data_IF_851268813111
#
_entry.id   IF_851268813111
#
_cell.length_a   1.000
_cell.length_b   1.000
_cell.length_c   1.000
_cell.angle_alpha   90.00
_cell.angle_beta   90.00
_cell.angle_gamma   90.00
#
_symmetry.space_group_name_H-M   'P 1'
#
loop_
_entity.id
_entity.type
_entity.pdbx_description
1 polymer ?
#
# COMPACT_ATOMS: atom_id res chain seq x y z
N UNK A 1 17.13 7.20 30.13
CA UNK A 1 15.90 6.79 30.44
C UNK A 1 14.62 7.78 29.66
N UNK A 2 13.73 6.76 28.93
CA UNK A 2 12.90 7.36 28.42
C UNK A 2 11.74 8.53 28.87
N UNK A 3 11.38 9.25 27.78
CA UNK A 3 10.50 10.84 28.29
C UNK A 3 9.51 10.20 28.69
N UNK A 4 8.97 11.18 29.84
CA UNK A 4 8.29 11.12 30.69
C UNK A 4 6.80 10.32 30.25
N UNK A 5 6.66 11.38 28.86
CA UNK A 5 5.16 10.84 28.38
C UNK A 5 5.01 9.68 27.92
N UNK A 6 6.29 8.92 27.32
CA UNK A 6 6.27 7.81 26.57
C UNK A 6 6.04 6.54 27.76
N UNK A 7 7.05 6.70 29.02
CA UNK A 7 6.81 5.84 30.09
C UNK A 7 4.87 5.67 30.53
N UNK A 8 4.40 6.98 30.60
CA UNK A 8 2.87 7.26 31.28
C UNK A 8 1.85 5.96 29.67
N UNK A 9 2.54 6.43 28.73
CA UNK A 9 1.96 5.89 27.67
C UNK A 9 2.02 4.27 27.13
N UNK A 10 3.00 4.32 27.58
CA UNK A 10 3.08 2.10 27.59
C UNK A 10 2.83 2.04 28.72
N UNK A 11 2.76 2.50 30.23
CA UNK A 11 1.97 2.27 31.07
C UNK A 11 0.41 1.82 30.85
N UNK A 12 -0.29 2.69 30.47
CA UNK A 12 -1.73 2.78 29.96
C UNK A 12 -1.34 1.54 28.80
N UNK A 13 -0.74 1.79 27.77
CA UNK A 13 -1.09 0.55 26.89
C UNK A 13 -1.18 -0.86 27.60
N UNK A 14 0.08 -0.94 28.31
CA UNK A 14 -0.27 -2.12 29.40
C UNK A 14 -1.19 -2.55 30.06
N UNK A 15 -1.71 -1.75 30.89
CA UNK A 15 -2.58 -1.51 31.34
C UNK A 15 -4.27 -2.16 31.04
N UNK A 16 -4.48 -1.29 29.25
CA UNK A 16 -5.43 -1.98 28.59
C UNK A 16 -5.43 -2.97 27.67
N UNK A 17 -4.45 -3.52 27.52
CA UNK A 17 -3.70 -4.55 27.08
C UNK A 17 -4.72 -5.94 28.11
N UNK A 18 -4.00 -5.40 29.11
CA UNK A 18 -4.43 -6.76 30.44
C UNK A 18 -5.73 -6.99 30.70
N UNK A 19 -6.18 -5.63 30.93
CA UNK A 19 -7.68 -5.60 30.72
C UNK A 19 -8.55 -6.86 29.42
N UNK A 20 -8.06 -5.96 28.44
CA UNK A 20 -8.94 -6.54 27.12
C UNK A 20 -8.46 -7.94 27.25
N UNK A 21 -7.38 -9.08 27.16
CA UNK A 21 -7.07 -9.69 27.36
C UNK A 21 -7.54 -11.15 27.92
N UNK A 22 -8.05 -10.25 29.23
CA UNK A 22 -9.07 -11.03 30.65
C UNK A 22 -10.43 -10.85 29.73
N UNK A 23 -10.76 -10.65 28.66
CA UNK A 23 -12.13 -10.87 28.08
C UNK A 23 -11.88 -12.27 27.21
N UNK A 24 -13.37 -12.56 26.61
CA UNK A 24 -13.32 -13.59 25.79
C UNK A 24 -13.04 -13.36 23.80
N UNK A 25 -12.35 -12.53 24.00
CA UNK A 25 -12.12 -12.11 22.27
C UNK A 25 -11.01 -13.01 22.34
N UNK A 26 -10.68 -12.66 20.82
CA UNK A 26 -9.26 -13.44 19.89
C UNK A 26 -8.37 -12.29 20.60
N UNK A 27 -7.02 -12.50 21.30
CA UNK A 27 -6.16 -11.94 21.41
C UNK A 27 -5.30 -11.16 20.97
N UNK A 28 -5.49 -11.28 19.03
CA UNK A 28 -5.05 -10.19 18.17
C UNK A 28 -5.95 -9.16 18.33
N UNK A 29 -6.72 -9.52 18.61
CA UNK A 29 -8.23 -8.18 17.87
C UNK A 29 -8.02 -7.67 19.67
N UNK A 30 -7.56 -8.03 20.62
CA UNK A 30 -7.27 -7.37 22.46
C UNK A 30 -6.80 -6.76 22.00
N UNK A 31 -5.49 -6.38 21.44
CA UNK A 31 -4.54 -5.28 21.75
C UNK A 31 -4.91 -4.53 20.43
N UNK A 32 -5.58 -4.27 19.65
CA UNK A 32 -5.47 -3.55 18.62
C UNK A 32 -6.02 -1.98 19.10
N UNK A 33 -7.30 -1.52 19.97
CA UNK A 33 -7.41 -0.21 20.60
C UNK A 33 -6.52 -0.28 21.01
N UNK A 34 -6.09 -0.60 22.14
CA UNK A 34 -5.28 -0.41 22.70
C UNK A 34 -3.55 0.37 22.10
N UNK A 35 -3.09 -0.01 20.78
CA UNK A 35 -2.27 0.15 19.96
C UNK A 35 -2.62 1.27 19.31
N UNK A 36 -4.15 2.19 18.78
CA UNK A 36 -4.75 2.74 18.60
C UNK A 36 -4.30 4.19 19.12
N UNK A 37 -4.33 3.66 20.69
CA UNK A 37 -4.39 4.89 21.66
C UNK A 37 -2.94 5.04 22.01
N UNK A 38 -1.91 3.95 21.97
CA UNK A 38 -0.53 4.23 21.82
C UNK A 38 0.24 5.19 20.81
N UNK A 39 -0.87 5.03 19.75
CA UNK A 39 -0.62 5.71 18.15
C UNK A 39 -0.68 7.28 18.87
N UNK A 40 -2.12 7.55 19.37
CA UNK A 40 -2.88 8.73 19.42
C UNK A 40 -1.80 9.57 20.36
N UNK A 41 -1.72 8.96 21.48
CA UNK A 41 -0.66 9.41 22.36
C UNK A 41 0.63 9.87 22.00
N UNK A 42 1.53 8.92 21.21
CA UNK A 42 2.74 9.68 20.54
C UNK A 42 2.58 10.65 19.19
N UNK A 43 1.18 10.70 18.48
CA UNK A 43 0.56 11.73 17.63
C UNK A 43 0.36 13.03 18.11
N UNK A 44 -0.36 13.38 19.43
CA UNK A 44 0.14 14.07 20.84
C UNK A 44 1.30 15.11 21.01
N UNK A 45 2.12 13.74 21.64
CA UNK A 45 3.64 14.27 21.95
C UNK A 45 3.89 15.00 20.62
N UNK A 46 4.43 14.52 19.55
CA UNK A 46 4.65 14.95 18.06
C UNK A 46 3.85 16.09 17.49
N UNK A 47 3.09 16.64 18.41
CA UNK A 47 2.31 17.65 17.62
C UNK A 47 1.63 17.06 16.30
N UNK A 48 1.39 15.97 15.76
CA UNK A 48 0.98 15.33 14.75
C UNK A 48 -0.52 14.50 14.87
N UNK A 49 -1.46 14.63 13.49
CA UNK A 49 -2.65 14.22 13.90
C UNK A 49 -2.46 13.27 13.28
N UNK A 50 -2.47 12.49 14.08
CA UNK A 50 -2.58 10.60 13.79
C UNK A 50 -4.18 10.22 13.99
N UNK A 51 -4.58 9.45 12.60
CA UNK A 51 -5.66 8.86 12.52
C UNK A 51 -5.55 7.07 11.91
N UNK A 52 -5.87 6.24 12.90
CA UNK A 52 -5.72 5.02 12.65
C UNK A 52 -7.20 4.62 11.81
N UNK A 53 -7.06 4.36 10.20
CA UNK A 53 -8.02 3.57 9.83
C UNK A 53 -8.18 1.92 9.83
N UNK A 54 -8.61 1.34 10.35
CA UNK A 54 -9.19 -0.07 10.24
C UNK A 54 -9.48 -0.59 8.75
N UNK A 55 -8.79 -1.47 8.65
CA UNK A 55 -8.76 -2.24 7.42
C UNK A 55 -9.88 -3.15 7.67
N UNK A 56 -10.79 -3.66 6.80
CA UNK A 56 -11.54 -4.90 6.64
C UNK A 56 -10.77 -6.10 6.68
N UNK A 57 -10.51 -7.01 7.77
CA UNK A 57 -10.06 -8.36 7.94
C UNK A 57 -11.17 -8.69 6.77
N UNK A 58 -10.63 -9.89 6.09
CA UNK A 58 -11.26 -10.96 5.48
C UNK A 58 -10.21 -11.57 6.15
N UNK A 59 -10.17 -12.66 6.72
CA UNK A 59 -9.40 -13.62 7.43
C UNK A 59 -8.51 -14.76 5.79
N UNK A 60 -9.52 -14.64 4.63
CA UNK A 60 -8.91 -15.72 4.21
C UNK A 60 -7.83 -15.14 3.03
N UNK A 61 -7.75 -13.62 3.38
CA UNK A 61 -7.24 -12.36 2.08
C UNK A 61 -5.88 -12.11 1.89
N UNK A 62 -5.94 -11.73 3.40
CA UNK A 62 -4.18 -11.37 4.30
C UNK A 62 -3.40 -10.43 3.17
N UNK A 63 -4.09 -9.57 2.60
CA UNK A 63 -3.55 -8.53 1.50
C UNK A 63 -3.41 -7.03 2.12
N UNK A 64 -4.00 -6.57 2.99
CA UNK A 64 -4.38 -5.31 3.30
C UNK A 64 -3.74 -5.41 5.08
N UNK A 65 -2.55 -4.59 5.56
CA UNK A 65 -2.26 -4.31 6.75
C UNK A 65 -3.57 -4.26 7.76
N UNK A 66 -3.55 -4.74 9.12
CA UNK A 66 -4.66 -4.69 9.85
C UNK A 66 -4.97 -3.03 9.89
N UNK A 67 -3.85 -1.86 9.86
CA UNK A 67 -4.18 -0.50 9.66
C UNK A 67 -3.09 -0.07 8.62
N UNK A 68 -4.19 1.40 8.32
CA UNK A 68 -3.71 2.08 7.20
C UNK A 68 -3.38 3.44 8.62
N UNK A 69 -2.09 3.89 8.67
CA UNK A 69 -1.93 5.45 10.06
C UNK A 69 -2.13 6.34 8.65
N UNK A 70 -2.74 7.51 8.81
CA UNK A 70 -3.08 8.37 8.13
C UNK A 70 -2.32 9.99 9.65
N UNK A 71 -1.40 10.63 8.44
CA UNK A 71 -1.14 11.65 9.72
C UNK A 71 -0.92 13.08 8.75
N UNK A 72 -2.16 14.22 9.38
CA UNK A 72 -2.39 15.10 9.00
C UNK A 72 -3.49 15.35 7.66
N UNK A 73 -3.66 14.40 7.55
CA UNK A 73 -5.10 13.79 6.55
C UNK A 73 -4.06 12.67 5.08
N UNK A 74 -3.01 12.63 5.10
CA UNK A 74 -2.33 11.90 4.15
C UNK A 74 -1.58 10.28 5.04
N UNK A 75 -2.01 9.67 4.46
CA UNK A 75 -1.64 8.17 4.48
C UNK A 75 -0.04 8.53 4.62
N UNK A 76 0.64 7.77 5.67
CA UNK A 76 1.87 7.63 6.07
C UNK A 76 2.85 6.44 6.05
N UNK A 77 1.37 5.11 6.57
CA UNK A 77 2.09 3.67 6.45
C UNK A 77 1.01 2.76 7.22
N UNK A 78 1.49 2.23 7.36
CA UNK A 78 0.72 0.84 7.82
C UNK A 78 0.97 -0.01 8.77
N UNK A 79 0.33 -0.65 10.18
CA UNK A 79 0.66 -1.51 11.06
C UNK A 79 0.25 -2.31 10.52
N UNK A 80 0.53 -4.18 10.83
CA UNK A 80 0.43 -5.24 10.84
C UNK A 80 0.44 -5.89 12.61
N UNK A 81 -0.92 -6.44 13.19
CA UNK A 81 -0.79 -6.68 14.11
C UNK A 81 -0.61 -7.92 14.42
N UNK A 82 0.07 -8.42 15.21
CA UNK A 82 -0.21 -10.18 15.31
C UNK A 82 -0.66 -10.20 17.02
N UNK A 83 -1.10 -11.56 17.28
CA UNK A 83 -1.62 -12.08 18.63
C UNK A 83 -0.09 -11.89 19.49
N UNK A 84 -0.36 -12.05 20.45
CA UNK A 84 0.59 -11.51 22.15
C UNK A 84 1.56 -12.81 21.82
N UNK A 85 2.49 -12.56 21.90
CA UNK A 85 4.01 -13.70 21.87
C UNK A 85 4.05 -14.47 20.55
N UNK A 86 3.19 -13.81 19.67
CA UNK A 86 3.92 -14.78 18.12
C UNK A 86 5.17 -14.26 18.06
N UNK A 87 5.81 -15.03 17.51
CA UNK A 87 7.16 -14.72 16.57
C UNK A 87 7.23 -13.83 15.43
N UNK A 88 7.88 -12.63 15.32
CA UNK A 88 8.24 -11.73 14.18
C UNK A 88 8.70 -11.71 13.15
N UNK A 89 9.80 -12.24 13.46
CA UNK A 89 11.14 -13.00 12.75
C UNK A 89 10.51 -13.76 11.14
N UNK A 90 10.88 -12.71 10.28
CA UNK A 90 10.11 -13.18 8.64
C UNK A 90 11.26 -14.89 8.58
N UNK A 91 12.53 -14.44 8.92
CA UNK A 91 12.72 -15.79 8.73
C UNK A 91 12.33 -17.05 8.77
N UNK A 92 11.88 -17.06 10.15
CA UNK A 92 10.77 -18.41 11.11
C UNK A 92 9.35 -18.11 10.60
N UNK A 93 9.01 -17.16 9.71
CA UNK A 93 7.23 -17.39 9.15
C UNK A 93 6.90 -18.59 8.24
N UNK A 94 5.65 -18.92 8.64
CA UNK A 94 5.61 -19.91 7.90
C UNK A 94 3.99 -20.30 7.42
N UNK A 95 3.92 -20.66 6.60
CA UNK A 95 2.26 -20.83 6.35
C UNK A 95 1.52 -19.54 6.15
N UNK A 96 0.41 -19.22 6.83
CA UNK A 96 -0.06 -18.24 6.41
C UNK A 96 0.68 -16.61 6.76
N UNK A 97 1.18 -16.91 7.95
CA UNK A 97 2.29 -15.69 8.17
C UNK A 97 3.33 -15.28 7.03
N UNK A 98 3.54 -16.08 6.64
CA UNK A 98 4.76 -16.19 5.69
C UNK A 98 4.18 -15.24 4.34
N UNK A 99 2.99 -15.89 3.58
CA UNK A 99 2.03 -15.34 2.71
C UNK A 99 1.41 -13.84 2.96
N UNK A 100 1.02 -13.35 4.19
CA UNK A 100 1.10 -11.94 4.43
C UNK A 100 2.34 -11.52 4.49
N UNK A 101 3.44 -11.60 5.17
CA UNK A 101 4.31 -11.05 4.83
C UNK A 101 5.52 -10.95 3.80
N UNK A 102 5.29 -11.72 3.00
CA UNK A 102 5.34 -12.00 1.31
C UNK A 102 4.30 -10.44 0.49
N UNK A 103 2.97 -10.21 0.80
CA UNK A 103 2.79 -9.89 0.41
C UNK A 103 2.60 -7.52 0.99
N UNK A 104 2.99 -7.64 2.01
CA UNK A 104 2.98 -6.40 2.97
C UNK A 104 4.49 -6.30 3.02
N UNK A 105 5.56 -6.85 2.84
CA UNK A 105 7.00 -6.61 3.12
C UNK A 105 7.30 -5.40 2.75
N UNK A 106 6.99 -5.39 1.37
CA UNK A 106 7.32 -4.08 -0.21
C UNK A 106 6.61 -2.84 0.48
N UNK A 107 6.52 -2.65 1.21
CA UNK A 107 5.61 -1.32 1.54
C UNK A 107 6.48 -0.49 2.37
N UNK A 108 5.93 1.04 1.96
CA UNK A 108 7.00 2.02 1.95
C UNK A 108 7.77 1.96 3.36
N UNK A 109 6.21 1.85 4.35
CA UNK A 109 6.34 2.24 5.82
C UNK A 109 5.35 1.75 6.56
N UNK A 110 6.25 0.25 7.02
CA UNK A 110 5.42 -0.60 7.78
C UNK A 110 5.87 -0.78 9.37
N UNK A 111 4.91 -0.97 9.80
CA UNK A 111 5.14 -1.67 11.36
C UNK A 111 4.83 -3.00 11.11
N UNK A 112 5.35 -4.10 12.19
CA UNK A 112 4.81 -5.15 12.28
C UNK A 112 5.25 -5.84 14.11
N UNK A 113 4.06 -5.63 14.31
CA UNK A 113 4.05 -5.60 15.94
C UNK A 113 3.06 -6.77 16.74
N UNK A 114 3.66 -7.50 17.92
CA UNK A 114 2.95 -8.47 18.75
C UNK A 114 2.30 -7.33 19.91
N UNK A 115 2.37 -6.70 19.80
CA UNK A 115 1.97 -5.36 21.03
C UNK A 115 3.69 -5.30 22.39
N UNK A 116 4.30 -6.54 21.90
CA UNK A 116 5.78 -6.56 22.97
C UNK A 116 6.99 -6.33 22.10
N UNK A 117 6.57 -6.80 20.67
CA UNK A 117 8.22 -6.73 19.72
C UNK A 117 7.07 -6.09 18.47
N UNK A 118 8.45 -4.73 18.20
CA UNK A 118 7.91 -3.59 17.61
C UNK A 118 8.83 -3.32 16.19
N UNK A 119 9.12 -3.65 15.55
CA UNK A 119 9.51 -3.83 14.12
C UNK A 119 9.01 -2.64 12.81
N UNK A 120 10.17 -2.02 12.63
CA UNK A 120 9.80 -0.93 11.71
C UNK A 120 10.51 -1.51 10.06
N UNK A 121 9.68 -1.45 8.57
CA UNK A 121 10.48 -1.59 7.71
C UNK A 121 10.12 -0.95 7.04
N UNK A 122 10.95 -0.68 5.91
CA UNK A 122 11.30 0.24 4.93
C UNK A 122 11.52 -0.11 3.44
N UNK A 123 10.27 -0.70 2.15
CA UNK A 123 10.92 -1.35 1.21
C UNK A 123 11.58 -2.48 1.31
N UNK A 124 10.97 -3.86 2.53
CA UNK A 124 11.68 -4.65 2.61
C UNK A 124 12.78 -4.97 3.97
N UNK A 125 13.25 -3.28 4.16
CA UNK A 125 14.74 -3.41 4.82
C UNK A 125 13.93 -3.14 6.28
N UNK A 126 14.63 -3.64 7.07
CA UNK A 126 14.18 -3.45 8.64
C UNK A 126 15.08 -2.02 9.01
N UNK A 127 14.55 -1.31 9.80
CA UNK A 127 14.81 0.29 9.97
C UNK A 127 15.15 -0.33 11.73
N UNK A 128 16.39 -0.42 11.96
CA UNK A 128 17.39 -0.51 13.10
C UNK A 128 17.21 -2.38 13.85
N UNK A 129 17.13 -2.12 14.94
CA UNK A 129 16.52 -3.57 14.96
C UNK A 129 15.81 -3.41 16.13
N UNK A 130 14.60 -4.52 16.12
CA UNK A 130 13.81 -4.57 16.92
C UNK A 130 13.41 -4.23 18.17
N UNK A 131 12.20 -3.66 18.40
CA UNK A 131 12.57 -2.92 19.76
C UNK A 131 11.50 -3.78 20.62
N UNK A 132 11.81 -3.86 22.08
CA UNK A 132 11.07 -5.05 22.82
C UNK A 132 10.69 -4.31 24.14
N UNK A 133 9.23 -4.52 24.38
CA UNK A 133 8.86 -3.79 25.84
C UNK A 133 9.20 -4.84 26.86
N UNK A 134 9.65 -4.42 28.24
CA UNK A 134 10.10 -4.90 29.15
C UNK A 134 8.60 -5.18 30.27
N UNK A 135 9.24 -5.94 31.32
CA UNK A 135 7.88 -5.92 32.51
C UNK A 135 6.85 -6.91 32.28
N UNK A 136 7.58 -8.04 31.52
CA UNK A 136 6.48 -9.45 31.43
C UNK A 136 5.18 -9.51 29.69
N UNK A 137 4.73 -10.50 30.03
CA UNK A 137 3.63 -10.50 29.47
C UNK A 137 2.48 -9.72 29.15
N UNK A 138 2.06 -9.26 28.03
CA UNK A 138 0.94 -8.03 28.10
C UNK A 138 -0.53 -8.59 28.94
N UNK A 139 -0.51 -9.92 29.35
CA UNK A 139 -1.59 -10.49 30.03
C UNK A 139 -1.83 -10.13 31.65
N UNK A 140 -0.16 -10.00 31.77
CA UNK A 140 -0.11 -9.57 33.24
C UNK A 140 0.77 -8.50 34.02
N UNK A 141 1.67 -8.19 32.64
CA UNK A 141 2.28 -6.84 33.01
C UNK A 141 1.26 -5.78 33.36
N UNK A 142 0.63 -5.11 32.67
CA UNK A 142 -0.64 -4.06 33.08
C UNK A 142 0.67 -2.67 32.98
N UNK A 143 0.40 -1.84 33.82
CA UNK A 143 1.30 -0.76 33.78
C UNK A 143 2.68 -0.58 34.51
N UNK A 144 3.46 -2.46 34.80
CA UNK A 144 4.84 -2.09 34.99
C UNK A 144 5.33 -2.28 33.53
N UNK A 145 4.31 -2.38 32.32
CA UNK A 145 5.41 -2.67 30.89
C UNK A 145 5.75 -0.98 30.89
N UNK A 146 7.10 -1.37 30.35
CA UNK A 146 7.76 -0.34 29.95
C UNK A 146 9.01 -0.40 28.94
N UNK A 147 9.13 0.68 27.95
CA UNK A 147 9.56 0.78 26.78
C UNK A 147 11.44 1.20 26.89
N UNK A 148 12.24 0.67 26.19
CA UNK A 148 13.72 1.82 25.69
C UNK A 148 13.35 2.39 25.34
N UNK A 149 14.48 3.42 25.15
CA UNK A 149 14.35 4.92 24.40
C UNK A 149 14.56 4.84 22.77
N UNK A 150 14.61 3.87 22.50
CA UNK A 150 14.70 3.10 21.21
C UNK A 150 13.32 3.36 20.46
N UNK A 151 12.13 3.05 21.65
CA UNK A 151 10.55 2.93 20.85
C UNK A 151 10.14 4.35 20.38
N UNK A 152 10.35 5.38 21.23
CA UNK A 152 10.34 6.78 20.93
C UNK A 152 10.72 7.23 19.23
N UNK A 153 11.75 6.40 19.09
CA UNK A 153 12.36 6.34 17.88
C UNK A 153 11.96 5.83 16.67
N UNK A 154 11.44 4.44 16.57
CA UNK A 154 10.21 3.58 16.16
C UNK A 154 9.37 4.44 15.85
N UNK A 155 8.47 5.09 16.49
CA UNK A 155 7.08 5.98 16.58
C UNK A 155 7.45 7.45 15.83
N UNK A 156 8.12 7.82 15.86
CA UNK A 156 8.74 9.17 15.54
C UNK A 156 9.30 9.21 13.86
N UNK A 157 9.93 7.73 13.76
CA UNK A 157 10.57 7.49 12.14
C UNK A 157 9.04 7.04 11.54
N UNK A 158 8.40 6.17 11.79
CA UNK A 158 7.21 5.90 11.71
C UNK A 158 6.31 7.32 10.72
N UNK A 159 5.90 7.94 12.21
CA UNK A 159 4.70 8.93 11.97
C UNK A 159 5.41 9.83 11.38
N UNK A 160 6.43 10.60 11.55
CA UNK A 160 7.08 11.67 10.37
C UNK A 160 7.73 11.25 9.04
N UNK A 161 7.18 9.73 8.77
CA UNK A 161 7.78 9.31 7.13
C UNK A 161 7.35 10.20 6.23
N UNK A 162 7.88 10.33 5.30
CA UNK A 162 7.48 11.21 3.64
C UNK A 162 8.28 10.32 2.59
N UNK A 163 7.65 10.15 1.42
CA UNK A 163 8.43 8.81 0.44
C UNK A 163 9.82 9.78 0.05
N UNK A 164 10.50 9.37 -0.24
CA UNK A 164 12.03 10.47 -0.53
C UNK A 164 12.04 10.37 -1.77
N UNK A 165 12.85 11.60 -2.32
CA UNK A 165 12.42 12.44 -3.89
C UNK A 165 12.92 10.98 -4.90
N UNK A 166 12.00 10.99 -5.61
CA UNK A 166 12.55 9.76 -6.44
C UNK A 166 12.87 10.61 -8.37
N UNK A 167 14.16 9.84 -8.25
CA UNK A 167 15.05 10.59 -9.13
C UNK A 167 15.93 9.50 -10.62
N UNK A 168 15.14 8.47 -10.87
CA UNK A 168 15.60 7.17 -11.86
C UNK A 168 14.32 6.38 -11.71
N UNK A 169 14.18 6.04 -12.93
CA UNK A 169 13.32 4.78 -13.02
C UNK A 169 13.38 3.31 -12.14
N UNK A 170 14.32 3.09 -11.69
CA UNK A 170 14.77 1.52 -10.92
C UNK A 170 14.00 1.75 -9.63
N UNK A 171 14.08 3.01 -8.99
CA UNK A 171 13.66 3.92 -7.78
C UNK A 171 12.41 3.85 -7.74
N UNK A 172 11.42 4.78 -9.06
CA UNK A 172 10.28 4.46 -9.15
C UNK A 172 9.58 3.32 -9.35
N UNK A 173 10.23 2.44 -10.21
CA UNK A 173 9.43 0.71 -10.19
C UNK A 173 9.29 0.41 -8.82
N UNK A 174 10.83 0.45 -7.93
CA UNK A 174 10.49 -0.29 -6.70
C UNK A 174 9.03 0.09 -5.82
N UNK A 175 9.23 1.97 -5.57
CA UNK A 175 8.32 2.38 -5.28
C UNK A 175 6.90 2.14 -5.46
N UNK A 176 6.42 1.98 -6.61
CA UNK A 176 4.85 1.94 -7.35
C UNK A 176 4.95 0.41 -6.94
N UNK A 177 5.74 -0.72 -7.56
CA UNK A 177 5.11 -2.16 -7.91
C UNK A 177 4.69 -2.82 -6.73
N UNK A 178 5.45 -2.58 -5.76
CA UNK A 178 4.31 -3.07 -4.29
C UNK A 178 3.25 -2.61 -4.33
N UNK A 179 2.79 -1.30 -4.46
CA UNK A 179 1.41 -0.09 -3.96
C UNK A 179 1.00 -1.10 -5.12
N UNK A 180 1.13 -1.37 -6.33
CA UNK A 180 0.24 -1.94 -7.98
C UNK A 180 -0.67 -3.17 -7.42
N UNK A 181 0.81 -3.81 -6.69
CA UNK A 181 -0.11 -5.72 -6.31
C UNK A 181 -0.52 -5.32 -4.93
N UNK A 182 -0.83 -4.72 -4.19
CA UNK A 182 -1.77 -4.30 -2.96
C UNK A 182 -2.69 -4.17 -3.71
N UNK A 183 -3.17 -2.64 -4.09
CA UNK A 183 -4.05 -2.40 -5.81
C UNK A 183 -4.72 -3.51 -6.12
N UNK A 184 -3.60 -4.75 -6.95
CA UNK A 184 -4.19 -5.70 -7.77
C UNK A 184 -5.05 -6.48 -6.87
N UNK A 185 -4.37 -6.98 -5.65
CA UNK A 185 -4.85 -7.86 -4.32
C UNK A 185 -5.99 -6.92 -3.95
N UNK A 186 -6.36 -5.94 -3.45
CA UNK A 186 -7.97 -5.74 -3.38
C UNK A 186 -8.89 -5.55 -3.83
N UNK A 187 -8.35 -5.42 -5.35
CA UNK A 187 -9.46 -5.75 -6.06
C UNK A 187 -9.99 -6.78 -6.45
N UNK A 188 -9.04 -7.65 -6.24
CA UNK A 188 -9.81 -9.27 -5.83
C UNK A 188 -10.44 -9.43 -5.06
N UNK A 189 -9.92 -9.13 -4.01
CA UNK A 189 -10.56 -9.42 -3.02
C UNK A 189 -12.39 -8.84 -2.54
N UNK A 190 -12.42 -7.40 -3.54
CA UNK A 190 -13.48 -7.10 -3.51
C UNK A 190 -14.19 -8.46 -4.29
N UNK A 191 -14.19 -8.43 -5.39
CA UNK A 191 -14.71 -9.22 -6.60
C UNK A 191 -15.24 -10.14 -6.18
N UNK A 192 -13.99 -11.11 -4.71
CA UNK A 192 -14.55 -12.06 -4.53
C UNK A 192 -15.38 -12.13 -2.91
N UNK A 193 -15.69 -10.76 -2.27
CA UNK A 193 -16.51 -10.27 -1.92
C UNK A 193 -18.00 -10.64 -1.95
N UNK A 194 -17.98 -9.64 -3.24
CA UNK A 194 -19.48 -9.58 -4.21
C UNK A 194 -19.82 -10.72 -4.62
N UNK A 195 -19.04 -11.79 -5.14
CA UNK A 195 -19.08 -13.29 -5.22
C UNK A 195 -19.44 -13.60 -3.92
N UNK A 196 -19.09 -13.63 -3.48
CA UNK A 196 -19.74 -14.61 -1.90
C UNK A 196 -21.38 -13.91 -1.92
N UNK A 197 -21.01 -12.62 -1.57
CA UNK A 197 -23.04 -11.99 -1.46
C UNK A 197 -23.76 -12.55 -2.38
N UNK A 198 -23.45 -12.71 -3.98
CA UNK A 198 -24.04 -13.30 -4.94
C UNK A 198 -24.57 -14.76 -4.28
N UNK A 199 -23.28 -15.68 -4.38
CA UNK A 199 -23.65 -16.99 -4.23
C UNK A 199 -24.57 -17.06 -2.67
N UNK A 200 -24.90 -15.85 -2.03
CA UNK A 200 -25.69 -16.27 -0.53
C UNK A 200 -26.96 -15.39 -1.22
N UNK A 201 -27.51 -14.97 -2.09
CA UNK A 201 -28.80 -14.96 -2.77
C UNK A 201 -28.61 -13.26 -2.95
N UNK A 202 -28.10 -12.43 -2.92
CA UNK A 202 -27.59 -11.16 -3.17
C UNK A 202 -27.80 -10.96 -4.83
N UNK A 203 -28.33 -9.82 -5.46
CA UNK A 203 -28.61 -9.56 -6.86
C UNK A 203 -27.24 -9.07 -7.59
N UNK A 204 -26.96 -10.12 -8.57
CA UNK A 204 -25.41 -9.15 -9.17
C UNK A 204 -25.77 -7.84 -10.07
N UNK A 205 -26.54 -7.72 -10.24
CA UNK A 205 -26.72 -5.70 -10.55
C UNK A 205 -26.69 -4.84 -9.53
N UNK A 206 -26.69 -5.51 -8.20
CA UNK A 206 -26.41 -4.77 -7.20
C UNK A 206 -25.20 -4.63 -6.81
N UNK A 207 -24.43 -5.32 -7.50
CA UNK A 207 -23.26 -5.57 -7.41
C UNK A 207 -21.87 -4.23 -7.98
N UNK A 208 -21.46 -3.05 -7.73
CA UNK A 208 -21.00 -2.39 -8.41
C UNK A 208 -19.62 -2.86 -9.22
N UNK A 209 -18.47 -3.51 -8.40
CA UNK A 209 -18.08 -3.96 -9.04
C UNK A 209 -17.13 -4.87 -10.08
N UNK A 210 -18.40 -6.05 -9.67
CA UNK A 210 -18.94 -6.53 -10.40
C UNK A 210 -19.78 -6.16 -12.01
N UNK A 211 -20.08 -5.32 -12.02
CA UNK A 211 -20.83 -4.02 -12.85
C UNK A 211 -19.67 -3.81 -13.76
N UNK A 212 -18.45 -2.83 -13.27
CA UNK A 212 -17.22 -2.50 -13.54
C UNK A 212 -16.63 -3.14 -14.36
N UNK A 213 -16.28 -5.02 -13.75
CA UNK A 213 -15.77 -5.85 -14.32
C UNK A 213 -16.29 -6.21 -15.58
N UNK A 214 -17.97 -6.68 -15.81
CA UNK A 214 -18.49 -6.83 -17.13
C UNK A 214 -18.17 -5.57 -18.20
N UNK A 215 -18.13 -4.57 -17.32
CA UNK A 215 -18.23 -3.55 -18.32
C UNK A 215 -16.67 -3.60 -19.31
N UNK A 216 -15.85 -3.47 -18.24
CA UNK A 216 -14.12 -3.33 -18.90
C UNK A 216 -14.15 -4.78 -19.55
N UNK A 217 -14.69 -5.88 -19.07
CA UNK A 217 -14.66 -7.69 -20.30
C UNK A 217 -15.38 -7.02 -21.62
N UNK A 218 -16.66 -6.06 -21.76
CA UNK A 218 -17.21 -6.17 -22.81
C UNK A 218 -16.69 -5.29 -23.95
N UNK A 219 -15.78 -4.16 -23.45
CA UNK A 219 -15.45 -3.24 -23.82
C UNK A 219 -13.72 -3.44 -24.44
N UNK A 220 -13.43 -4.50 -23.73
CA UNK A 220 -11.85 -4.40 -23.42
C UNK A 220 -11.09 -5.72 -24.34
N UNK A 221 -11.48 -6.62 -22.79
CA UNK A 221 -10.79 -7.88 -22.96
C UNK A 221 -12.23 -8.63 -22.68
N UNK A 222 -13.15 -9.38 -23.57
CA UNK A 222 -14.23 -10.39 -23.63
C UNK A 222 -14.08 -11.57 -22.72
N UNK A 223 -13.16 -12.13 -23.00
CA UNK A 223 -12.02 -13.29 -22.58
C UNK A 223 -11.13 -13.27 -20.83
N UNK A 224 -11.16 -11.85 -20.42
CA UNK A 224 -10.73 -11.63 -19.26
C UNK A 224 -11.12 -12.18 -17.99
N UNK A 225 -10.44 -13.02 -16.88
CA UNK A 225 -10.55 -13.55 -16.11
C UNK A 225 -10.42 -12.52 -15.09
N UNK A 226 -11.06 -13.06 -13.28
CA UNK A 226 -11.09 -11.97 -12.50
C UNK A 226 -9.27 -11.31 -12.36
N UNK A 227 -8.68 -11.95 -12.24
CA UNK A 227 -6.92 -11.86 -12.44
C UNK A 227 -6.88 -11.06 -13.23
N UNK A 228 -7.14 -11.08 -14.43
CA UNK A 228 -6.69 -10.56 -15.89
C UNK A 228 -7.46 -9.01 -15.79
N UNK A 229 -8.36 -8.98 -14.93
CA UNK A 229 -9.17 -7.53 -14.68
C UNK A 229 -8.60 -6.84 -13.57
N UNK A 230 -8.22 -7.87 -12.63
CA UNK A 230 -7.87 -6.96 -11.43
C UNK A 230 -6.53 -6.53 -11.70
N UNK A 231 -5.74 -6.71 -11.98
CA UNK A 231 -4.33 -6.47 -13.15
C UNK A 231 -4.17 -5.51 -13.72
N UNK A 232 -5.46 -5.32 -14.74
CA UNK A 232 -5.14 -4.18 -16.00
C UNK A 232 -5.59 -3.42 -14.98
N UNK A 233 -6.80 -3.05 -13.87
CA UNK A 233 -7.24 -2.19 -12.89
C UNK A 233 -6.39 -1.40 -12.53
N UNK A 234 -5.19 -2.41 -11.79
CA UNK A 234 -4.34 -1.55 -10.95
C UNK A 234 -3.12 -1.15 -11.84
N UNK A 235 -3.00 -1.72 -12.88
CA UNK A 235 -1.65 -0.82 -13.73
C UNK A 235 -2.39 0.12 -14.30
N UNK A 236 -3.31 -0.08 -14.65
CA UNK A 236 -4.05 1.33 -15.60
C UNK A 236 -4.20 2.54 -14.72
N UNK A 237 -4.68 2.61 -13.38
CA UNK A 237 -4.78 3.65 -12.35
C UNK A 237 -3.56 3.92 -11.89
N UNK A 238 -2.27 3.30 -11.85
CA UNK A 238 -0.80 3.70 -11.46
C UNK A 238 -0.61 4.29 -12.89
N UNK A 239 -0.52 3.61 -13.82
CA UNK A 239 -0.02 4.71 -15.23
C UNK A 239 -0.84 5.75 -15.51
N UNK A 240 -2.11 5.69 -15.59
CA UNK A 240 -2.86 7.31 -15.43
C UNK A 240 -2.10 8.00 -14.73
N UNK A 241 -1.82 8.15 -13.22
CA UNK A 241 -1.38 8.75 -12.32
C UNK A 241 -0.02 9.29 -12.42
N UNK A 242 0.66 8.40 -12.85
CA UNK A 242 2.45 8.17 -13.54
C UNK A 242 2.00 9.22 -14.96
N UNK A 243 1.26 9.16 -16.00
CA UNK A 243 1.27 10.15 -16.96
C UNK A 243 0.65 11.16 -16.34
N UNK A 244 -0.31 11.51 -15.29
CA UNK A 244 -0.93 12.94 -15.06
C UNK A 244 0.26 13.33 -14.72
N UNK A 245 1.51 13.00 -13.53
CA UNK A 245 2.55 13.68 -13.09
C UNK A 245 3.87 13.99 -14.14
N UNK A 246 3.90 13.24 -15.36
CA UNK A 246 4.80 13.61 -16.56
C UNK A 246 4.14 14.56 -17.35
N UNK A 247 2.83 15.28 -17.52
CA UNK A 247 1.75 16.16 -17.54
C UNK A 247 1.93 16.98 -16.82
N UNK A 248 2.77 16.87 -15.93
CA UNK A 248 2.97 18.44 -14.68
C UNK A 248 1.92 18.50 -13.72
N UNK A 249 0.51 17.62 -13.97
CA UNK A 249 -0.39 17.40 -12.93
C UNK A 249 0.44 16.82 -11.40
N UNK A 250 -0.14 18.34 -10.17
CA UNK A 250 0.31 17.47 -8.83
C UNK A 250 -1.37 16.70 -8.42
N UNK A 251 -0.83 16.16 -8.15
CA UNK A 251 -1.94 14.70 -7.72
C UNK A 251 -2.58 15.38 -6.65
N UNK A 252 -2.10 15.17 -5.25
CA UNK A 252 -2.34 15.86 -4.18
C UNK A 252 -3.41 17.31 -4.09
N UNK A 253 -3.29 17.74 -5.39
CA UNK A 253 -3.92 18.89 -5.45
C UNK A 253 -5.02 18.86 -6.41
N UNK A 254 -5.37 17.76 -7.05
CA UNK A 254 -5.83 17.49 -8.45
C UNK A 254 -7.25 17.04 -8.00
N UNK A 255 -7.88 17.04 -6.53
CA UNK A 255 -9.17 16.80 -6.35
C UNK A 255 -9.86 15.59 -6.24
N UNK A 256 -8.28 14.05 -6.36
CA UNK A 256 -9.13 13.40 -6.31
C UNK A 256 -8.88 12.41 -7.95
N UNK A 257 -8.91 10.68 -8.35
CA UNK A 257 -8.68 10.66 -9.70
C UNK A 257 -9.71 10.81 -10.78
N UNK A 258 -10.93 11.25 -10.51
CA UNK A 258 -11.41 11.42 -11.57
C UNK A 258 -11.49 13.08 -11.79
N UNK A 259 -10.95 13.94 -11.43
CA UNK A 259 -10.51 15.37 -11.76
C UNK A 259 -9.18 15.04 -12.99
N UNK A 260 -8.43 14.03 -11.88
CA UNK A 260 -6.79 13.37 -13.01
C UNK A 260 -7.66 13.30 -14.04
N UNK A 261 -8.56 12.11 -14.36
CA UNK A 261 -9.03 12.06 -15.67
C UNK A 261 -9.36 13.27 -16.44
N UNK A 262 -10.52 14.17 -16.04
CA UNK A 262 -10.14 15.11 -16.77
C UNK A 262 -9.60 15.86 -17.26
N UNK A 263 -8.60 15.82 -16.65
CA UNK A 263 -7.17 17.09 -16.49
C UNK A 263 -6.45 15.99 -17.99
N UNK A 264 -6.09 14.80 -17.61
CA UNK A 264 -5.80 14.47 -19.03
C UNK A 264 -6.16 14.00 -20.58
N UNK A 265 -7.76 14.40 -20.66
CA UNK A 265 -8.75 14.21 -21.49
C UNK A 265 -8.07 15.04 -22.54
N UNK A 266 -7.78 16.12 -22.20
CA UNK A 266 -7.20 16.89 -23.51
C UNK A 266 -6.12 15.91 -24.02
N UNK A 267 -5.49 15.37 -23.74
CA UNK A 267 -4.06 14.75 -24.53
C UNK A 267 -4.03 13.38 -24.32
N UNK A 268 -4.85 12.76 -23.93
CA UNK A 268 -4.65 11.35 -23.89
C UNK A 268 -6.22 10.73 -23.25
N UNK A 269 -6.49 10.50 -24.27
CA UNK A 269 -8.57 10.67 -24.43
C UNK A 269 -8.44 9.27 -23.87
N UNK A 270 -7.96 8.17 -24.25
CA UNK A 270 -8.01 6.44 -24.04
C UNK A 270 -7.68 6.28 -22.44
N UNK A 271 -6.61 6.72 -22.33
CA UNK A 271 -6.27 6.97 -20.56
C UNK A 271 -7.08 7.28 -19.75
N UNK A 272 -7.64 8.81 -20.19
CA UNK A 272 -8.81 9.50 -19.20
C UNK A 272 -9.53 8.78 -19.31
N UNK A 273 -10.39 8.34 -19.90
CA UNK A 273 -11.48 7.19 -20.25
C UNK A 273 -11.38 6.13 -19.32
N UNK A 274 -10.34 5.44 -19.70
CA UNK A 274 -10.26 4.04 -18.63
C UNK A 274 -10.41 4.74 -16.87
N UNK A 275 -9.51 6.08 -16.85
CA UNK A 275 -9.43 5.92 -15.55
C UNK A 275 -10.74 6.68 -15.01
N UNK A 276 -11.36 7.63 -15.97
CA UNK A 276 -12.94 7.92 -15.51
C UNK A 276 -13.78 6.82 -15.68
N UNK A 277 -13.96 5.48 -15.98
CA UNK A 277 -14.97 4.27 -15.85
C UNK A 277 -14.08 3.66 -14.82
N UNK A 278 -12.97 3.74 -14.16
CA UNK A 278 -12.24 2.97 -13.11
C UNK A 278 -12.79 3.91 -11.88
N UNK A 279 -12.72 4.78 -11.96
CA UNK A 279 -13.12 6.00 -10.54
C UNK A 279 -14.52 6.14 -10.05
N UNK A 280 -15.16 6.37 -11.08
CA UNK A 280 -16.91 6.16 -11.17
C UNK A 280 -17.36 5.37 -10.13
N UNK A 281 -16.34 4.19 -9.78
CA UNK A 281 -16.64 3.10 -8.82
C UNK A 281 -15.65 2.81 -7.97
N UNK A 282 -14.85 3.80 -7.90
CA UNK A 282 -13.90 3.53 -6.88
C UNK A 282 -14.66 3.41 -5.30
N UNK A 283 -15.03 2.34 -4.68
CA UNK A 283 -15.16 2.00 -3.61
C UNK A 283 -14.53 2.95 -2.72
N UNK A 284 -15.37 3.34 -1.89
CA UNK A 284 -14.11 3.85 -0.20
C UNK A 284 -12.87 2.79 -0.20
N UNK A 285 -13.71 1.55 -0.29
CA UNK A 285 -12.49 0.29 0.11
C UNK A 285 -10.71 0.52 -0.51
N UNK A 286 -10.45 1.13 -1.68
CA UNK A 286 -9.72 1.51 -2.17
C UNK A 286 -8.80 2.47 -1.80
N UNK A 287 -9.39 3.61 -1.19
CA UNK A 287 -9.02 4.68 -1.28
C UNK A 287 -7.59 5.14 -0.73
N UNK A 288 -7.05 3.86 0.23
CA UNK A 288 -6.26 4.64 1.22
C UNK A 288 -4.60 4.29 0.03
N UNK A 289 -4.94 2.47 -0.63
CA UNK A 289 -3.93 2.29 -1.26
C UNK A 289 -3.72 2.92 -2.39
N UNK A 290 -4.89 4.04 -3.05
CA UNK A 290 -4.66 4.95 -4.51
C UNK A 290 -4.10 6.42 -3.17
N UNK A 291 -4.40 6.78 -2.46
CA UNK A 291 -3.94 7.92 -1.64
C UNK A 291 -2.30 7.42 -1.52
N UNK A 292 -1.83 6.03 -0.88
CA UNK A 292 -0.60 5.98 -0.91
C UNK A 292 0.07 6.13 -2.30
N UNK A 293 -0.42 5.65 -3.51
CA UNK A 293 0.02 5.95 -4.48
C UNK A 293 0.32 7.06 -4.94
N UNK A 294 -0.62 8.08 -4.88
CA UNK A 294 -0.83 9.34 -5.34
C UNK A 294 0.43 10.00 -4.59
N UNK A 295 0.65 9.78 -3.43
CA UNK A 295 1.53 10.34 -2.87
C UNK A 295 2.89 9.89 -2.45
N UNK A 296 3.02 8.62 -3.26
CA UNK A 296 4.34 8.00 -3.58
C UNK A 296 4.96 8.40 -5.21
N UNK A 297 4.00 8.94 -5.82
CA UNK A 297 4.03 9.25 -7.36
C UNK A 297 4.35 10.66 -7.49
N UNK A 298 3.70 11.27 -6.52
CA UNK A 298 4.23 12.65 -6.29
C UNK A 298 5.53 13.12 -5.66
N UNK A 299 5.99 12.24 -5.50
CA UNK A 299 7.23 12.86 -5.12
C UNK A 299 8.25 12.32 -6.42
N UNK A 300 7.96 11.90 -7.35
CA UNK A 300 8.75 11.74 -9.00
C UNK A 300 9.20 12.85 -9.26
N UNK A 301 10.46 13.23 -9.17
CA UNK A 301 10.97 14.34 -9.88
C UNK A 301 11.14 14.14 -11.49
N UNK A 302 10.34 13.96 -12.28
CA UNK A 302 10.40 13.97 -13.83
C UNK A 302 11.25 14.12 -14.42
N UNK A 303 12.23 15.58 -14.36
CA UNK A 303 13.42 16.31 -15.31
C UNK A 303 14.44 15.36 -14.66
N UNK A 304 14.48 14.99 -13.70
CA UNK A 304 15.62 13.89 -12.81
C UNK A 304 15.40 12.45 -13.81
N UNK A 305 14.23 11.76 -13.92
CA UNK A 305 14.00 10.64 -14.00
C UNK A 305 14.11 10.73 -15.67
N UNK A 306 13.75 11.60 -16.45
CA UNK A 306 13.99 11.79 -17.79
C UNK A 306 15.36 12.20 -18.79
N UNK A 307 16.49 12.74 -17.68
CA UNK A 307 17.56 13.10 -18.21
C UNK A 307 18.28 12.39 -18.62
N UNK A 308 18.63 12.51 -20.02
CA UNK A 308 19.42 12.09 -20.89
C UNK A 308 18.68 10.95 -22.13
N UNK A 309 17.24 10.17 -21.69
CA UNK A 309 16.75 9.59 -22.68
C UNK A 309 14.96 10.01 -23.19
N UNK A 310 14.98 10.23 -24.19
CA UNK A 310 13.30 9.92 -24.76
C UNK A 310 12.67 8.90 -24.51
N UNK A 311 13.23 7.98 -24.74
CA UNK A 311 12.33 6.65 -24.32
C UNK A 311 12.43 6.05 -22.91
N UNK A 312 12.58 7.11 -22.09
CA UNK A 312 12.75 6.52 -20.21
C UNK A 312 10.94 5.68 -20.30
N UNK A 313 10.20 6.49 -21.01
CA UNK A 313 8.56 5.65 -20.44
C UNK A 313 8.49 4.25 -20.87
N UNK A 314 9.02 3.92 -21.81
CA UNK A 314 9.14 2.56 -22.64
C UNK A 314 10.15 1.77 -21.84
N UNK A 315 11.09 2.02 -21.32
CA UNK A 315 12.13 1.24 -20.28
C UNK A 315 11.66 1.34 -18.85
N UNK A 316 10.82 2.25 -18.31
CA UNK A 316 9.58 2.13 -17.30
C UNK A 316 8.76 1.09 -17.15
N UNK A 317 7.80 1.07 -18.48
CA UNK A 317 6.80 -0.33 -18.19
C UNK A 317 7.81 -1.45 -18.24
N UNK A 318 8.78 -1.90 -19.13
CA UNK A 318 9.52 -2.76 -19.03
C UNK A 318 9.73 -3.29 -17.55
N UNK A 319 10.53 -2.58 -16.76
CA UNK A 319 11.40 -2.27 -15.77
C UNK A 319 9.93 -2.68 -14.64
N UNK A 320 8.72 -1.95 -14.99
CA UNK A 320 8.13 -2.02 -14.23
C UNK A 320 7.48 -3.83 -13.89
N UNK A 321 7.08 -4.27 -14.87
CA UNK A 321 7.15 -5.26 -15.00
C UNK A 321 8.11 -6.57 -14.23
N UNK A 322 9.17 -6.47 -14.74
CA UNK A 322 10.31 -7.05 -14.31
C UNK A 322 10.18 -7.03 -12.13
N UNK A 323 9.55 -6.23 -11.70
CA UNK A 323 9.39 -6.06 -10.54
C UNK A 323 7.91 -6.37 -9.78
N UNK A 324 6.99 -5.91 -10.84
CA UNK A 324 5.66 -6.06 -10.47
C UNK A 324 5.01 -7.62 -10.27
N UNK A 325 5.40 -8.00 -12.06
CA UNK A 325 5.45 -9.57 -12.27
C UNK A 325 6.18 -10.10 -13.45
N UNK A 326 7.56 -10.40 -13.06
CA UNK A 326 8.18 -10.99 -14.12
C UNK A 326 7.45 -12.08 -14.90
N UNK A 327 6.35 -13.26 -14.85
CA UNK A 327 5.91 -13.99 -15.54
C UNK A 327 5.17 -13.01 -16.45
N UNK A 328 4.03 -12.41 -15.81
CA UNK A 328 3.44 -11.59 -17.25
C UNK A 328 4.42 -11.18 -18.09
N UNK A 329 5.68 -9.99 -17.47
CA UNK A 329 6.28 -9.72 -18.35
C UNK A 329 7.07 -10.73 -19.62
N UNK A 330 6.86 -12.06 -19.37
CA UNK A 330 7.17 -12.98 -20.29
C UNK A 330 6.41 -13.42 -20.93
N UNK A 331 5.25 -13.44 -20.42
CA UNK A 331 4.07 -13.71 -21.33
C UNK A 331 3.65 -12.14 -22.23
N UNK A 332 3.49 -11.53 -21.92
CA UNK A 332 3.15 -10.46 -22.81
C UNK A 332 4.06 -10.40 -23.89
N UNK A 333 4.97 -10.71 -23.52
CA UNK A 333 6.38 -10.03 -24.85
C UNK A 333 6.50 -8.84 -24.44
N UNK A 334 6.53 -8.06 -23.42
CA UNK A 334 6.49 -6.74 -23.54
C UNK A 334 8.46 -6.73 -23.23
N UNK A 335 8.85 -6.45 -24.29
CA UNK A 335 10.19 -6.01 -24.53
C UNK A 335 10.33 -4.80 -25.37
N UNK A 336 11.50 -3.75 -24.85
CA UNK A 336 11.69 -2.99 -25.50
C UNK A 336 12.84 -3.18 -26.86
N UNK A 337 12.45 -3.07 -27.85
CA UNK A 337 13.69 -3.40 -28.84
C UNK A 337 14.20 -2.36 -29.05
N UNK A 338 15.83 -2.63 -29.06
CA UNK A 338 16.74 -1.42 -28.73
C UNK A 338 16.57 -0.44 -30.04
N UNK A 339 17.11 0.37 -29.66
CA UNK A 339 17.12 2.03 -30.62
C UNK A 339 18.05 1.34 -32.02
N UNK A 340 18.99 1.31 -31.54
CA UNK A 340 20.04 0.32 -32.95
C UNK A 340 19.51 -0.14 -33.79
N UNK A 341 18.86 -1.28 -32.81
CA UNK A 341 18.32 -2.67 -33.84
C UNK A 341 17.13 -1.76 -34.68
N UNK A 342 16.20 -0.88 -33.70
CA UNK A 342 14.87 0.10 -34.86
C UNK A 342 15.48 0.82 -35.72
N UNK A 343 16.94 1.90 -35.49
CA UNK A 343 16.81 2.62 -36.49
C UNK A 343 18.15 1.65 -37.97
N UNK A 344 18.24 0.22 -37.82
CA UNK A 344 17.95 -0.55 -38.35
C UNK A 344 17.44 -0.81 -39.92
N UNK A 345 16.34 -0.82 -39.04
CA UNK A 345 14.65 -1.51 -39.86
C UNK A 345 13.94 -0.05 -40.57
N UNK A 346 14.41 1.21 -40.15
CA UNK A 346 13.82 2.16 -40.54
C UNK A 346 14.65 2.75 -41.43
N UNK A 347 14.24 2.76 -42.99
CA UNK A 347 14.91 3.29 -44.42
C UNK A 347 14.86 4.89 -43.82
N UNK A 348 16.14 5.45 -44.19
CA UNK A 348 16.31 6.70 -44.19
C UNK A 348 15.47 7.44 -44.67
N UNK A 349 15.24 8.49 -43.86
CA UNK A 349 14.08 10.00 -44.81
C UNK A 349 14.78 10.18 -45.96
N UNK A 350 14.18 10.17 -46.86
CA UNK A 350 14.76 10.70 -48.38
C UNK A 350 15.05 12.87 -47.45
N UNK A 351 16.62 13.17 -48.55
CA UNK A 351 16.87 14.17 -48.02
C UNK A 351 16.03 15.35 -48.60
#
# INVERSE_FOLDING_TARGET
MPASWLADAVATFGDRCKAKLAGPGEAEAAIRAPIEQLLAAAGTQLKLDVVPHDEVRDDDRGVRPDYAISVGGAITGYVEVKKPGANLDPESMRGHNLRQWTRQKDLPNLIYTNGTEWRLYRDSEPVGNPVHLSGGPLRSAGGKLTAPAEFEHVLTNFLRWKPAPITSVIALVRAIAPLTRLLRGEVLDQLEAENRKIKAGARREDQPFHGLARDWRHLLFPTASDETFADGYAQTVTFALLLARTEGITLADAGGLHAVGTKLSGQHSLMARALQLLTDYVAEDFKVTIDLLVRVIDAVQWPKVRAGRRDTYLHLYETFLDVYDPQLRQKSGSYYTPREVVEQMVPPRPA
#
